data_IF_982748608532
#
_entry.id   IF_982748608532
#
_cell.length_a   1.000
_cell.length_b   1.000
_cell.length_c   1.000
_cell.angle_alpha   90.00
_cell.angle_beta   90.00
_cell.angle_gamma   90.00
#
_symmetry.space_group_name_H-M   'P 1'
#
loop_
_entity.id
_entity.type
_entity.pdbx_description
1 polymer ?
#
# COMPACT_ATOMS: atom_id res chain seq x y z
N UNK A 1 2.58 -22.92 13.34
CA UNK A 1 3.97 -21.83 13.29
C UNK A 1 4.90 -22.78 13.45
N UNK A 2 5.33 -23.79 13.82
CA UNK A 2 6.48 -24.69 13.15
C UNK A 2 6.42 -25.05 11.54
N UNK A 3 5.32 -25.44 10.96
CA UNK A 3 5.80 -25.44 9.73
C UNK A 3 6.62 -23.99 8.60
N UNK A 4 5.90 -22.88 8.86
CA UNK A 4 5.72 -21.83 8.69
C UNK A 4 7.74 -21.59 8.30
N UNK A 5 8.52 -22.04 10.05
CA UNK A 5 9.70 -21.82 10.14
C UNK A 5 10.44 -23.03 9.56
N UNK A 6 10.16 -23.44 8.98
CA UNK A 6 10.53 -24.36 7.84
C UNK A 6 10.57 -24.07 6.31
N UNK A 7 10.46 -23.18 6.27
CA UNK A 7 10.13 -22.81 4.59
C UNK A 7 11.34 -21.31 4.51
N UNK A 8 12.09 -21.35 3.81
CA UNK A 8 12.42 -20.27 3.33
C UNK A 8 12.15 -18.98 3.09
N UNK A 9 12.63 -17.90 3.83
CA UNK A 9 11.99 -16.60 3.49
C UNK A 9 11.59 -16.05 2.44
N UNK A 10 12.13 -16.87 1.51
CA UNK A 10 11.50 -16.40 0.19
C UNK A 10 10.43 -17.02 -0.34
N UNK A 11 10.07 -18.16 -0.01
CA UNK A 11 8.65 -18.82 0.20
C UNK A 11 7.55 -18.22 0.75
N UNK A 12 7.89 -17.55 1.94
CA UNK A 12 7.01 -17.09 2.78
C UNK A 12 6.78 -15.76 2.32
N UNK A 13 7.62 -15.08 2.08
CA UNK A 13 7.01 -13.72 1.85
C UNK A 13 6.26 -13.99 -0.06
N UNK A 14 6.78 -14.62 -0.99
CA UNK A 14 5.90 -15.11 -2.00
C UNK A 14 4.31 -15.39 -1.05
N UNK A 15 3.84 -16.58 -0.54
CA UNK A 15 3.18 -16.78 -0.09
C UNK A 15 2.07 -15.47 0.01
N UNK A 16 2.64 -14.72 1.18
CA UNK A 16 2.40 -13.55 1.92
C UNK A 16 1.78 -12.52 0.96
N UNK A 17 2.37 -12.16 -0.32
CA UNK A 17 2.38 -11.32 -0.83
C UNK A 17 1.17 -11.63 -2.16
N UNK A 18 1.50 -12.76 -2.28
CA UNK A 18 0.13 -13.50 -3.17
C UNK A 18 -1.20 -13.44 -2.11
N UNK A 19 -1.17 -14.14 -0.79
CA UNK A 19 -2.16 -13.37 -0.33
C UNK A 19 -2.89 -12.17 -0.50
N UNK A 20 -2.11 -10.85 0.08
CA UNK A 20 -2.66 -9.58 -0.24
C UNK A 20 -2.88 -9.41 -1.58
N UNK A 21 -2.16 -9.90 -2.44
CA UNK A 21 -2.74 -9.85 -4.15
C UNK A 21 -4.42 -10.55 -4.03
N UNK A 22 -4.25 -11.29 -3.66
CA UNK A 22 -6.15 -12.53 -3.10
C UNK A 22 -7.25 -11.16 -2.85
N UNK A 23 -6.48 -10.27 -2.14
CA UNK A 23 -7.08 -9.68 -1.01
C UNK A 23 -7.53 -8.47 -2.24
N UNK A 24 -7.06 -8.02 -2.93
CA UNK A 24 -7.48 -6.86 -3.56
C UNK A 24 -8.13 -7.64 -4.66
N UNK A 25 -7.94 -8.98 -5.37
CA UNK A 25 -8.66 -9.47 -6.26
C UNK A 25 -10.30 -9.84 -5.88
N UNK A 26 -10.38 -10.56 -4.70
CA UNK A 26 -11.43 -10.46 -3.72
C UNK A 26 -12.32 -9.08 -3.72
N UNK A 27 -11.58 -8.34 -3.16
CA UNK A 27 -12.13 -6.61 -3.31
C UNK A 27 -12.60 -6.45 -5.02
N UNK A 28 -11.90 -6.47 -5.46
CA UNK A 28 -12.12 -6.17 -7.14
C UNK A 28 -13.42 -6.70 -7.78
N UNK A 29 -13.81 -8.26 -7.15
CA UNK A 29 -14.77 -9.20 -7.53
C UNK A 29 -16.18 -8.85 -6.95
N UNK A 30 -16.36 -7.53 -6.18
CA UNK A 30 -17.26 -6.89 -5.15
C UNK A 30 -18.24 -6.31 -6.60
N UNK A 31 -17.69 -5.60 -7.81
CA UNK A 31 -18.44 -5.20 -8.92
C UNK A 31 -19.32 -5.60 -9.64
N UNK A 32 -19.39 -7.71 -9.21
CA UNK A 32 -20.17 -8.48 -9.57
C UNK A 32 -21.75 -7.81 -8.71
N UNK A 33 -21.34 -8.06 -7.77
CA UNK A 33 -22.75 -7.59 -6.86
C UNK A 33 -23.19 -6.37 -6.74
N UNK A 34 -22.61 -5.44 -6.90
CA UNK A 34 -22.72 -3.81 -7.01
C UNK A 34 -23.49 -3.59 -8.38
N UNK A 35 -24.62 -2.96 -7.74
CA UNK A 35 -26.26 -2.54 -8.75
C UNK A 35 -25.38 -1.00 -9.40
N UNK A 36 -25.16 -0.64 -8.45
CA UNK A 36 -24.49 0.87 -8.84
C UNK A 36 -23.35 1.14 -8.07
N UNK A 37 -22.53 2.17 -8.70
CA UNK A 37 -21.77 2.97 -7.85
C UNK A 37 -22.25 3.77 -7.13
N UNK A 38 -21.49 3.71 -5.93
CA UNK A 38 -22.25 4.50 -4.45
C UNK A 38 -20.65 4.84 -4.38
N UNK A 39 -20.18 6.45 -4.61
CA UNK A 39 -19.59 7.09 -4.22
C UNK A 39 -19.31 7.38 -2.91
N UNK A 40 -19.91 6.75 -1.94
CA UNK A 40 -19.90 6.84 -0.40
C UNK A 40 -19.08 5.83 -0.01
N UNK A 41 -19.59 4.48 -0.69
CA UNK A 41 -18.91 3.14 -0.55
C UNK A 41 -17.05 3.35 -1.25
N UNK A 42 -17.00 4.21 -2.31
CA UNK A 42 -15.80 4.32 -2.62
C UNK A 42 -14.71 5.29 -1.89
N UNK A 43 -15.16 6.36 -1.05
CA UNK A 43 -15.00 7.03 -0.21
C UNK A 43 -14.46 6.18 1.26
N UNK A 44 -15.47 5.43 1.86
CA UNK A 44 -15.48 4.76 3.09
C UNK A 44 -14.47 3.32 2.82
N UNK A 45 -14.22 3.00 1.50
CA UNK A 45 -12.78 2.09 1.27
C UNK A 45 -11.61 2.50 1.25
N UNK A 46 -11.44 4.29 0.88
CA UNK A 46 -10.17 4.69 0.47
C UNK A 46 -9.49 5.20 1.76
N UNK A 47 -10.89 5.82 2.85
CA UNK A 47 -10.53 6.54 3.95
C UNK A 47 -9.95 5.15 5.13
N UNK A 48 -10.60 3.48 4.80
CA UNK A 48 -10.47 2.92 5.81
C UNK A 48 -9.07 2.29 5.41
N UNK A 49 -8.71 2.20 3.72
CA UNK A 49 -7.39 1.50 3.46
C UNK A 49 -6.43 2.63 4.02
N UNK A 50 -6.41 4.22 4.10
CA UNK A 50 -5.17 4.84 3.95
C UNK A 50 -5.61 4.75 5.87
N UNK A 51 -6.53 4.55 6.81
CA UNK A 51 -5.96 4.34 8.18
C UNK A 51 -5.32 3.36 8.17
N UNK A 52 -5.74 2.17 7.68
CA UNK A 52 -5.08 0.84 8.16
C UNK A 52 -2.97 1.05 7.84
N UNK A 53 -3.28 1.34 6.39
CA UNK A 53 -1.87 1.95 6.39
C UNK A 53 -1.17 2.95 6.81
N UNK A 54 -1.63 3.98 7.06
CA UNK A 54 -1.11 4.58 8.27
C UNK A 54 -0.50 4.31 9.38
N UNK A 55 -1.66 3.43 10.16
CA UNK A 55 -1.05 2.60 11.42
C UNK A 55 -0.24 1.71 11.23
N UNK A 56 -0.25 0.78 9.76
CA UNK A 56 0.61 -0.28 9.20
C UNK A 56 2.53 0.26 9.39
N UNK A 57 2.47 1.68 8.72
CA UNK A 57 3.36 2.13 8.73
C UNK A 57 4.12 2.54 9.93
N UNK A 58 3.53 2.88 10.81
CA UNK A 58 4.15 3.70 11.77
C UNK A 58 4.31 2.02 12.94
N UNK A 59 3.43 1.38 13.36
CA UNK A 59 3.36 0.45 14.36
C UNK A 59 4.63 -0.95 13.74
N UNK A 60 4.70 -0.98 12.40
CA UNK A 60 4.93 -2.31 11.88
C UNK A 60 6.19 -1.74 11.05
N UNK A 61 6.62 -0.80 10.85
CA UNK A 61 8.02 0.15 10.07
C UNK A 61 8.76 0.76 10.77
N UNK A 62 7.67 2.37 11.35
CA UNK A 62 8.69 3.01 11.60
C UNK A 62 9.18 2.24 13.65
N UNK A 63 8.40 2.03 14.12
CA UNK A 63 8.52 1.50 15.80
C UNK A 63 9.27 0.46 15.31
N UNK A 64 9.82 -0.75 15.02
CA UNK A 64 10.87 -1.09 15.16
C UNK A 64 11.72 -1.15 14.70
N UNK A 65 12.16 0.29 13.60
CA UNK A 65 13.07 0.86 13.09
C UNK A 65 14.08 1.09 14.11
N UNK A 66 13.31 2.06 14.49
CA UNK A 66 13.74 2.88 16.48
C UNK A 66 13.76 1.52 17.12
N UNK A 67 13.18 1.02 17.69
CA UNK A 67 14.17 -0.14 18.53
C UNK A 67 15.04 -0.51 18.36
N UNK A 68 15.40 -0.80 16.71
CA UNK A 68 16.87 -1.33 16.20
C UNK A 68 17.72 -0.24 16.76
N UNK A 69 17.05 0.85 16.58
CA UNK A 69 18.37 1.81 16.93
C UNK A 69 19.08 2.61 17.82
N UNK A 70 18.22 2.19 18.87
CA UNK A 70 17.99 2.62 20.15
C UNK A 70 19.06 1.93 20.90
N UNK A 71 19.28 0.37 20.04
CA UNK A 71 20.60 -0.07 20.52
C UNK A 71 21.90 0.35 20.11
N UNK A 72 22.01 1.20 18.83
CA UNK A 72 23.22 1.41 18.11
C UNK A 72 23.75 2.78 18.29
N UNK A 73 22.95 3.48 19.54
CA UNK A 73 23.59 5.18 19.52
C UNK A 73 22.84 6.00 18.93
N UNK A 74 23.22 7.25 19.70
CA UNK A 74 22.09 8.64 19.18
C UNK A 74 22.26 8.70 18.13
N UNK A 75 23.77 8.63 17.21
CA UNK A 75 23.72 9.09 15.97
C UNK A 75 23.44 8.42 14.72
N UNK A 76 22.81 6.83 14.95
CA UNK A 76 21.66 6.02 14.12
C UNK A 76 20.58 6.41 14.40
N UNK A 77 19.81 7.16 15.51
CA UNK A 77 19.00 8.05 15.29
C UNK A 77 17.86 8.80 13.89
N UNK A 78 19.03 9.64 13.57
CA UNK A 78 19.51 10.17 12.47
C UNK A 78 18.64 10.00 11.03
N UNK A 79 19.05 8.18 11.36
CA UNK A 79 18.29 7.03 10.05
C UNK A 79 17.38 7.23 9.78
N UNK A 80 16.07 7.74 10.92
CA UNK A 80 14.56 7.35 11.16
C UNK A 80 14.21 8.87 10.13
N UNK A 81 14.46 9.44 10.53
CA UNK A 81 13.89 11.09 9.68
C UNK A 81 14.45 11.16 8.30
N UNK A 82 15.77 10.64 8.12
CA UNK A 82 16.34 10.66 6.82
C UNK A 82 15.66 9.67 5.79
N UNK A 83 15.78 8.26 6.53
CA UNK A 83 14.95 7.34 5.23
C UNK A 83 13.50 7.72 5.77
N UNK A 84 12.40 8.18 6.03
CA UNK A 84 11.20 8.73 5.73
C UNK A 84 11.07 9.60 4.94
N UNK A 85 11.97 10.76 5.00
CA UNK A 85 11.87 11.52 4.24
C UNK A 85 12.48 11.07 3.07
N UNK A 86 13.57 10.59 2.66
CA UNK A 86 13.93 9.79 1.40
C UNK A 86 12.32 9.19 0.17
N UNK A 87 12.05 8.09 1.49
CA UNK A 87 10.88 7.50 0.51
C UNK A 87 9.77 8.25 0.14
N UNK A 88 9.23 9.07 0.93
CA UNK A 88 8.36 10.16 0.70
C UNK A 88 9.06 11.10 -0.79
N UNK A 89 9.86 11.14 -0.59
CA UNK A 89 10.97 12.26 -1.45
C UNK A 89 10.89 11.48 -2.76
N UNK A 90 11.26 10.33 -3.12
CA UNK A 90 11.31 9.27 -4.08
C UNK A 90 9.83 9.47 -4.79
N UNK A 91 8.97 9.01 -3.79
CA UNK A 91 7.72 8.85 -4.62
C UNK A 91 7.00 10.10 -5.41
N UNK A 92 7.18 11.15 -4.44
CA UNK A 92 6.78 12.74 -5.25
C UNK A 92 7.61 12.97 -6.33
N UNK A 93 9.00 12.36 -6.56
CA UNK A 93 8.91 12.41 -7.45
C UNK A 93 8.65 11.27 -9.10
N UNK A 94 8.32 10.41 -8.63
CA UNK A 94 7.59 9.43 -9.48
C UNK A 94 6.40 9.57 -9.64
N UNK A 95 5.78 10.30 -8.93
CA UNK A 95 4.76 11.16 -8.83
C UNK A 95 4.53 11.52 -10.05
N UNK A 96 5.18 13.12 -9.83
CA UNK A 96 5.33 13.94 -11.11
C UNK A 96 6.14 13.64 -11.90
N UNK A 97 6.28 12.66 -12.03
CA UNK A 97 7.42 12.16 -13.40
C UNK A 97 5.80 10.91 -14.30
N UNK A 98 5.77 9.95 -13.67
CA UNK A 98 4.49 8.76 -14.08
C UNK A 98 3.28 9.29 -14.64
N UNK A 99 2.62 9.36 -15.74
CA UNK A 99 1.72 9.84 -16.00
C UNK A 99 0.26 9.41 -15.24
N UNK A 100 -0.55 9.82 -14.40
CA UNK A 100 -1.81 9.34 -13.78
C UNK A 100 -3.14 10.40 -13.69
N UNK A 101 -3.69 9.31 -13.35
CA UNK A 101 -5.17 10.52 -12.93
C UNK A 101 -5.87 9.88 -11.63
N UNK A 102 -6.11 10.97 -10.32
CA UNK A 102 -6.66 10.53 -9.29
C UNK A 102 -8.13 10.39 -9.40
N UNK A 103 -8.82 9.41 -8.48
CA UNK A 103 -9.71 8.43 -8.91
C UNK A 103 -11.03 9.08 -9.08
N UNK A 104 -11.36 10.46 -7.78
CA UNK A 104 -12.47 10.99 -7.50
C UNK A 104 -12.75 12.44 -8.18
N UNK A 105 -11.32 12.77 -8.18
CA UNK A 105 -11.19 14.30 -8.83
C UNK A 105 -11.05 14.19 -10.22
N UNK A 106 -10.61 13.15 -11.05
CA UNK A 106 -10.28 13.48 -12.03
C UNK A 106 -9.07 14.69 -12.71
N UNK A 107 -8.43 14.88 -11.97
CA UNK A 107 -7.16 15.36 -12.40
C UNK A 107 -6.36 14.72 -12.46
N UNK A 108 -5.60 15.36 -13.94
CA UNK A 108 -4.37 14.91 -14.47
C UNK A 108 -3.09 15.16 -14.28
N UNK A 109 -2.33 14.05 -13.74
CA UNK A 109 -0.80 15.01 -13.25
C UNK A 109 0.27 13.85 -14.27
N UNK A 110 1.66 14.18 -13.82
CA UNK A 110 2.98 13.37 -15.00
C UNK A 110 2.82 14.12 -15.82
N UNK A 111 3.85 13.82 -16.64
CA UNK A 111 4.18 13.94 -17.72
C UNK A 111 3.75 13.19 -18.92
N UNK A 112 2.87 14.58 -19.57
CA UNK A 112 1.94 14.22 -20.67
C UNK A 112 1.03 12.77 -20.83
N UNK A 113 0.26 13.32 -19.66
CA UNK A 113 -0.87 12.73 -19.38
C UNK A 113 -2.06 12.51 -20.24
N UNK A 114 -2.34 13.32 -21.17
CA UNK A 114 -3.42 14.03 -22.61
C UNK A 114 -2.95 12.57 -23.47
N UNK A 115 -1.69 12.24 -23.49
CA UNK A 115 -1.45 10.76 -24.16
C UNK A 115 -1.80 9.56 -24.04
N UNK A 116 -2.32 9.40 -22.64
CA UNK A 116 -3.06 8.11 -22.16
C UNK A 116 -4.97 7.98 -21.80
N UNK A 117 -5.60 6.89 -21.72
CA UNK A 117 -7.09 7.28 -21.89
C UNK A 117 -6.72 7.07 -20.18
N UNK A 118 -8.08 7.57 -19.78
CA UNK A 118 -8.02 7.62 -18.26
C UNK A 118 -7.83 6.45 -17.53
N UNK A 119 -8.29 5.50 -18.00
CA UNK A 119 -8.58 3.83 -17.41
C UNK A 119 -6.91 3.45 -17.22
N UNK A 120 -6.28 4.03 -18.05
CA UNK A 120 -4.57 3.82 -18.03
C UNK A 120 -4.19 4.50 -17.04
N UNK A 121 -4.31 5.62 -16.59
CA UNK A 121 -3.86 6.50 -15.87
C UNK A 121 -4.47 6.08 -14.49
N UNK A 122 -4.86 5.65 -14.34
CA UNK A 122 -6.03 5.34 -13.39
C UNK A 122 -5.35 3.56 -12.37
N UNK A 123 -4.98 3.02 -13.83
CA UNK A 123 -4.35 1.48 -13.39
C UNK A 123 -2.95 2.01 -12.57
N UNK A 124 -2.13 2.98 -13.54
CA UNK A 124 -0.91 3.27 -13.44
C UNK A 124 -1.09 3.67 -11.96
N UNK A 125 -1.57 4.86 -11.63
CA UNK A 125 -1.62 5.53 -10.17
C UNK A 125 -1.66 4.60 -8.74
N UNK A 126 -3.26 3.09 -9.31
CA UNK A 126 -3.04 2.28 -8.59
C UNK A 126 -1.87 1.45 -8.14
N UNK A 127 -1.41 1.22 -9.41
CA UNK A 127 -0.19 -0.18 -9.58
C UNK A 127 1.27 0.83 -8.62
N UNK A 128 1.26 2.31 -8.76
CA UNK A 128 2.37 2.75 -7.95
C UNK A 128 2.34 3.13 -6.55
N UNK A 129 0.71 2.40 -6.27
CA UNK A 129 0.64 2.87 -4.74
C UNK A 129 0.73 1.50 -3.81
N UNK A 130 0.66 0.26 -5.11
CA UNK A 130 0.90 -1.45 -4.89
C UNK A 130 2.62 -1.59 -4.60
N UNK A 131 3.19 -0.96 -5.34
CA UNK A 131 5.18 -0.92 -5.46
C UNK A 131 5.93 -0.77 -3.71
N UNK A 132 5.18 0.38 -3.00
CA UNK A 132 5.21 0.59 -1.53
C UNK A 132 4.91 -0.42 -0.88
N UNK A 133 4.18 -1.06 -0.93
CA UNK A 133 3.67 -1.61 -0.16
C UNK A 133 3.69 -3.38 -0.29
N UNK A 134 3.95 -3.73 -1.39
CA UNK A 134 5.29 -5.24 -1.52
C UNK A 134 6.71 -4.79 -0.95
N UNK A 135 6.96 -4.01 -1.20
CA UNK A 135 8.35 -3.63 -0.76
C UNK A 135 8.68 -3.52 1.31
N UNK A 136 7.47 -2.97 1.49
CA UNK A 136 6.91 -3.12 2.94
C UNK A 136 7.20 -3.91 3.62
N UNK A 137 5.98 -4.95 2.92
CA UNK A 137 6.18 -6.23 3.27
C UNK A 137 7.72 -6.97 2.81
N UNK A 138 8.53 -7.13 1.68
CA UNK A 138 9.78 -7.90 2.12
C UNK A 138 10.54 -7.21 2.63
N UNK A 139 10.52 -5.82 3.18
CA UNK A 139 11.66 -5.55 4.06
C UNK A 139 11.38 -5.84 5.53
N UNK A 140 10.30 -5.75 5.80
CA UNK A 140 9.36 -6.32 7.40
C UNK A 140 10.07 -7.81 7.35
N UNK A 141 9.79 -8.79 6.58
CA UNK A 141 10.34 -9.95 6.79
C UNK A 141 12.00 -10.19 6.75
N UNK A 142 12.45 -9.77 5.88
CA UNK A 142 14.09 -9.14 6.15
C UNK A 142 13.99 -8.92 7.88
N UNK A 143 13.81 -7.91 8.46
CA UNK A 143 13.71 -7.28 8.97
C UNK A 143 14.07 -8.41 10.51
N UNK A 144 12.91 -9.68 10.32
CA UNK A 144 12.48 -10.59 11.41
C UNK A 144 13.45 -11.19 11.97
N UNK A 145 14.41 -10.94 13.29
CA UNK A 145 15.39 -11.94 13.64
C UNK A 145 14.61 -13.01 14.35
N UNK A 146 15.69 -14.32 14.49
CA UNK A 146 15.50 -14.99 15.26
C UNK A 146 14.01 -16.19 14.62
N UNK A 147 13.80 -15.63 13.17
CA UNK A 147 12.40 -16.41 12.91
C UNK A 147 11.07 -15.70 13.78
N UNK A 148 11.24 -14.85 14.62
CA UNK A 148 9.75 -13.64 15.16
C UNK A 148 9.40 -12.98 13.88
N UNK A 149 8.62 -13.94 13.52
CA UNK A 149 7.66 -12.87 12.03
C UNK A 149 6.62 -12.64 12.76
N UNK A 150 6.02 -12.33 13.93
CA UNK A 150 4.55 -11.71 14.54
C UNK A 150 4.99 -10.26 13.67
N UNK A 151 5.51 -9.18 13.82
CA UNK A 151 5.54 -7.51 13.39
C UNK A 151 5.64 -7.74 11.58
N UNK A 152 5.85 -8.67 11.19
CA UNK A 152 5.63 -8.77 9.59
C UNK A 152 4.84 -9.28 9.28
N UNK A 153 4.44 -10.62 9.78
CA UNK A 153 2.92 -11.19 9.79
C UNK A 153 1.71 -9.80 10.30
N UNK A 154 1.81 -9.10 11.30
CA UNK A 154 0.78 -8.29 11.29
C UNK A 154 0.70 -7.32 10.05
N UNK A 155 1.76 -6.93 9.76
CA UNK A 155 1.90 -5.92 8.68
C UNK A 155 1.27 -6.38 7.40
N UNK A 156 1.84 -7.46 6.83
CA UNK A 156 1.32 -8.36 6.04
C UNK A 156 -0.11 -8.32 5.85
N UNK A 157 -0.64 -9.05 7.38
CA UNK A 157 -2.13 -8.81 7.23
C UNK A 157 -3.22 -7.81 7.18
N UNK A 158 -2.83 -6.65 7.78
CA UNK A 158 -2.80 -5.07 7.84
C UNK A 158 -2.84 -4.89 6.56
N UNK A 159 -2.08 -4.80 5.41
CA UNK A 159 -1.64 -4.65 4.27
C UNK A 159 -2.63 -5.78 3.39
N UNK A 160 -3.08 -6.95 3.84
CA UNK A 160 -4.30 -7.56 3.10
C UNK A 160 -5.70 -7.31 3.35
N UNK A 161 -5.82 -6.55 4.43
CA UNK A 161 -7.07 -6.58 4.83
C UNK A 161 -7.68 -4.55 4.04
N UNK A 162 -6.18 -4.10 3.89
CA UNK A 162 -6.63 -3.14 3.06
C UNK A 162 -6.67 -2.87 1.90
N UNK A 163 -5.61 -3.95 1.14
CA UNK A 163 -6.06 -4.40 -0.32
C UNK A 163 -7.60 -4.80 -1.12
N UNK A 164 -8.62 -5.29 0.29
CA UNK A 164 -9.92 -5.98 0.01
C UNK A 164 -10.50 -4.52 -0.47
N UNK A 165 -10.73 -3.19 0.25
CA UNK A 165 -11.52 -2.12 -0.05
C UNK A 165 -10.51 -1.29 -1.10
N UNK A 166 -9.14 -1.57 -1.41
CA UNK A 166 -8.42 -0.95 -2.31
C UNK A 166 -9.02 -1.28 -3.68
N UNK A 167 -9.00 -2.82 -4.10
CA UNK A 167 -9.67 -3.51 -5.15
C UNK A 167 -10.56 -3.30 -5.56
N UNK A 168 -11.64 -2.91 -4.28
CA UNK A 168 -12.74 -2.26 -5.10
C UNK A 168 -13.04 -0.59 -5.20
N UNK A 169 -12.51 0.19 -4.15
CA UNK A 169 -12.31 1.16 -4.98
C UNK A 169 -12.11 1.39 -6.46
N UNK A 170 -10.66 0.75 -7.24
CA UNK A 170 -10.74 0.64 -8.39
C UNK A 170 -11.70 0.11 -9.23
N UNK A 171 -12.09 -0.88 -9.19
CA UNK A 171 -13.45 -1.53 -9.45
C UNK A 171 -14.37 -0.98 -10.23
N UNK A 172 -14.77 -0.22 -8.82
CA UNK A 172 -16.34 0.41 -9.12
C UNK A 172 -16.36 1.31 -10.00
N UNK A 173 -14.92 2.51 -10.19
CA UNK A 173 -15.37 3.52 -10.91
C UNK A 173 -14.30 3.40 -12.42
N UNK A 174 -13.95 2.04 -12.69
CA UNK A 174 -13.48 1.44 -13.78
C UNK A 174 -15.35 0.64 -14.63
N UNK A 175 -15.61 0.02 -13.81
CA UNK A 175 -17.35 0.06 -14.04
C UNK A 175 -17.81 0.90 -14.64
N UNK A 176 -18.49 2.30 -13.79
CA UNK A 176 -18.96 3.33 -14.11
C UNK A 176 -17.84 4.13 -15.46
N UNK A 177 -17.08 3.89 -15.95
CA UNK A 177 -16.54 4.42 -17.01
C UNK A 177 -16.49 3.51 -18.19
N UNK A 178 -17.65 2.75 -18.42
CA UNK A 178 -18.09 1.72 -19.37
C UNK A 178 -17.25 0.57 -19.46
N UNK A 179 -16.50 0.02 -18.21
CA UNK A 179 -15.57 -1.34 -18.53
C UNK A 179 -17.12 -2.71 -18.07
N UNK A 180 -16.86 -3.70 -18.87
CA UNK A 180 -17.59 -4.40 -18.12
C UNK A 180 -17.00 -4.96 -16.83
N UNK A 181 -18.07 -5.90 -16.59
CA UNK A 181 -17.57 -5.80 -14.89
C UNK A 181 -16.27 -7.07 -14.55
N UNK A 182 -16.31 -7.56 -15.34
CA UNK A 182 -14.93 -8.40 -16.01
C UNK A 182 -13.96 -7.83 -16.20
N UNK A 183 -13.68 -6.97 -16.97
CA UNK A 183 -12.57 -5.81 -17.18
C UNK A 183 -12.31 -5.20 -15.61
N UNK A 184 -13.59 -4.67 -15.62
CA UNK A 184 -13.35 -3.88 -14.13
C UNK A 184 -12.63 -4.61 -12.87
N UNK A 185 -12.95 -5.69 -12.56
CA UNK A 185 -12.80 -6.74 -11.93
C UNK A 185 -10.63 -7.14 -12.00
N UNK A 186 -10.44 -7.19 -13.57
CA UNK A 186 -9.37 -7.59 -13.71
C UNK A 186 -8.17 -5.97 -13.75
N UNK A 187 -9.05 -4.89 -13.76
CA UNK A 187 -8.06 -3.68 -13.99
C UNK A 187 -7.50 -3.73 -12.26
N UNK A 188 -8.79 -3.65 -11.36
CA UNK A 188 -8.28 -4.34 -10.09
C UNK A 188 -7.43 -4.78 -9.72
N UNK A 189 -7.63 -6.33 -9.81
CA UNK A 189 -6.40 -7.06 -9.47
C UNK A 189 -5.20 -6.78 -10.11
N UNK A 190 -5.45 -6.40 -11.32
CA UNK A 190 -3.42 -6.41 -12.03
C UNK A 190 -2.88 -5.02 -11.29
N UNK A 191 -3.29 -4.20 -10.55
CA UNK A 191 -3.06 -2.93 -10.14
C UNK A 191 -1.96 -3.76 -9.21
N UNK A 192 -2.56 -4.64 -8.00
CA UNK A 192 -2.08 -5.09 -7.46
C UNK A 192 -0.74 -6.50 -7.55
N UNK A 193 -0.76 -6.82 -8.73
CA UNK A 193 0.04 -8.28 -8.90
C UNK A 193 1.48 -7.66 -8.88
N UNK A 194 1.70 -6.34 -8.71
CA UNK A 194 3.20 -5.54 -8.83
C UNK A 194 3.44 -6.01 -6.98
N UNK A 195 3.10 -6.37 -6.07
CA UNK A 195 3.25 -6.24 -5.10
C UNK A 195 4.26 -7.59 -4.34
N UNK A 196 3.79 -8.86 -5.32
CA UNK A 196 4.58 -10.02 -5.50
C UNK A 196 6.30 -9.55 -5.84
N UNK A 197 6.44 -9.27 -6.79
CA UNK A 197 7.68 -8.96 -6.86
C UNK A 197 8.23 -7.71 -6.36
N UNK A 198 7.44 -7.32 -5.88
CA UNK A 198 7.82 -5.43 -5.15
C UNK A 198 8.08 -6.41 -3.53
N UNK A 199 7.50 -7.21 -3.08
CA UNK A 199 8.29 -8.09 -2.32
C UNK A 199 9.16 -8.59 -1.89
N UNK A 200 9.36 -9.26 -2.95
CA UNK A 200 10.85 -10.26 -3.39
C UNK A 200 11.74 -9.51 -2.87
N UNK A 201 11.61 -8.27 -4.47
CA UNK A 201 12.44 -7.26 -4.06
C UNK A 201 13.28 -6.68 -3.08
N UNK A 202 12.34 -6.35 -2.16
CA UNK A 202 12.17 -6.16 -0.45
C UNK A 202 13.07 -6.82 0.18
N UNK A 203 12.65 -7.48 -0.14
CA UNK A 203 13.45 -8.84 0.83
C UNK A 203 14.78 -9.03 0.84
N UNK A 204 14.59 -9.36 -0.73
CA UNK A 204 16.31 -9.36 -1.33
C UNK A 204 17.12 -8.08 -1.05
N UNK A 205 16.80 -7.19 -1.33
CA UNK A 205 18.03 -5.67 -0.72
C UNK A 205 18.11 -5.59 0.36
N UNK A 206 16.71 -5.72 0.92
CA UNK A 206 16.92 -5.37 2.78
C UNK A 206 17.72 -6.63 3.16
N UNK A 207 17.98 -7.66 3.21
CA UNK A 207 18.88 -8.93 3.49
C UNK A 207 20.25 -8.68 2.93
N UNK A 208 20.46 -8.30 1.98
CA UNK A 208 21.80 -7.79 1.45
C UNK A 208 22.27 -6.28 2.15
N UNK A 209 21.54 -5.57 2.49
CA UNK A 209 21.47 -4.07 3.07
C UNK A 209 21.52 -4.45 4.51
N UNK A 210 22.12 -5.36 5.59
CA UNK A 210 21.62 -5.47 6.69
C UNK A 210 21.99 -4.20 7.71
N UNK A 211 22.67 -3.78 7.50
CA UNK A 211 23.30 -2.39 8.24
C UNK A 211 22.77 -0.91 7.79
N UNK A 212 21.76 -1.13 6.86
CA UNK A 212 20.97 -0.60 6.71
C UNK A 212 19.42 -0.53 6.81
N UNK A 213 19.39 -1.85 7.22
CA UNK A 213 17.76 -2.07 7.38
C UNK A 213 16.56 -1.01 8.36
N UNK A 214 17.07 -0.60 9.49
CA UNK A 214 16.34 0.61 9.75
C UNK A 214 15.85 1.88 8.88
N UNK A 215 17.02 2.20 8.32
CA UNK A 215 16.60 2.85 7.31
C UNK A 215 16.01 2.72 6.39
N UNK A 216 16.37 1.17 5.55
CA UNK A 216 14.78 0.64 4.43
C UNK A 216 13.62 0.66 4.68
N UNK A 217 13.51 0.46 6.49
CA UNK A 217 11.99 0.23 7.32
C UNK A 217 11.53 1.85 7.06
N UNK A 218 12.29 2.83 7.50
CA UNK A 218 11.78 3.73 7.69
C UNK A 218 11.50 4.43 5.80
N UNK A 219 12.07 4.66 5.21
CA UNK A 219 12.19 4.19 3.63
C UNK A 219 10.48 4.08 3.58
N UNK A 220 10.66 2.62 3.50
CA UNK A 220 9.14 1.48 3.13
C UNK A 220 8.34 3.21 3.66
N UNK A 221 8.26 2.89 5.22
CA UNK A 221 7.18 3.91 5.76
C UNK A 221 6.71 5.40 5.21
N UNK A 222 7.79 5.92 5.22
CA UNK A 222 8.01 7.25 4.51
C UNK A 222 7.39 6.94 2.59
N UNK A 223 7.29 6.40 2.05
CA UNK A 223 6.80 5.89 1.01
C UNK A 223 5.39 5.80 1.20
N UNK A 224 4.92 5.01 1.86
CA UNK A 224 3.36 4.41 2.49
C UNK A 224 2.67 5.93 2.86
N UNK A 225 3.49 6.98 3.56
CA UNK A 225 2.71 8.13 3.91
C UNK A 225 2.70 8.95 2.98
N UNK A 226 3.40 9.06 2.04
CA UNK A 226 3.40 9.88 0.77
C UNK A 226 1.91 9.52 0.39
N UNK A 227 2.10 8.56 -0.21
CA UNK A 227 1.10 7.85 -1.40
C UNK A 227 -0.64 8.28 0.06
N UNK A 228 -0.61 7.85 1.20
CA UNK A 228 -1.82 7.60 1.93
C UNK A 228 -2.08 9.82 2.24
N UNK A 229 -1.39 10.25 1.85
CA UNK A 229 -1.68 11.51 2.43
C UNK A 229 -1.60 12.68 0.61
N UNK A 230 -1.09 12.07 0.06
CA UNK A 230 -0.99 12.53 -1.70
C UNK A 230 -2.61 11.87 -2.42
N UNK A 231 -2.83 10.87 -2.35
CA UNK A 231 -3.69 10.37 -2.61
C UNK A 231 -5.10 10.14 -2.19
N UNK A 232 -4.84 8.95 -1.30
CA UNK A 232 -5.68 8.35 -0.30
C UNK A 232 -6.86 9.24 0.34
N UNK A 233 -6.15 9.73 0.92
CA UNK A 233 -7.23 10.62 1.91
C UNK A 233 -7.93 11.83 1.70
N UNK A 234 -7.30 12.51 0.42
CA UNK A 234 -7.66 13.37 -0.49
C UNK A 234 -9.18 12.80 -1.38
N UNK A 235 -8.54 11.92 -1.75
CA UNK A 235 -9.81 10.78 -2.31
C UNK A 235 -11.03 10.12 -1.81
N UNK A 236 -10.73 10.15 -0.67
CA UNK A 236 -11.76 9.54 0.68
C UNK A 236 -12.25 10.48 0.91
N UNK A 237 -12.18 11.69 0.83
CA UNK A 237 -12.79 13.07 1.28
C UNK A 237 -13.22 14.15 0.53
N UNK A 238 -13.04 13.80 -0.81
CA UNK A 238 -13.36 14.40 -2.59
C UNK A 238 -15.43 14.17 -2.62
N UNK A 239 -15.73 13.94 -2.02
CA UNK A 239 -17.75 13.98 -1.65
C UNK A 239 -17.67 15.08 -0.75
N UNK A 240 -18.75 15.90 -0.86
CA UNK A 240 -19.15 17.38 0.01
C UNK A 240 -20.18 16.55 0.78
N UNK A 241 -20.04 16.83 2.03
CA UNK A 241 -21.05 16.92 3.03
C UNK A 241 -21.22 15.91 3.93
N UNK A 242 -20.34 15.01 3.91
CA UNK A 242 -20.13 13.54 4.46
C UNK A 242 -18.89 12.99 5.58
N UNK A 243 -18.49 13.00 6.71
CA UNK A 243 -16.85 13.02 6.96
C UNK A 243 -17.41 11.43 7.28
N UNK A 244 -17.48 10.54 5.71
CA UNK A 244 -17.48 9.12 5.63
C UNK A 244 -15.78 8.91 5.31
N UNK A 245 -15.37 9.54 4.87
CA UNK A 245 -13.58 8.95 4.70
C UNK A 245 -12.83 9.36 5.90
N UNK A 246 -13.13 10.45 6.60
CA UNK A 246 -12.39 10.67 8.22
C UNK A 246 -12.92 9.87 9.20
N UNK A 247 -14.34 9.33 9.25
CA UNK A 247 -14.50 8.22 10.17
C UNK A 247 -13.92 6.78 9.92
N UNK A 248 -14.43 6.30 8.41
CA UNK A 248 -14.08 5.46 8.17
C UNK A 248 -11.86 5.49 8.10
N UNK A 249 -11.36 6.30 7.80
CA UNK A 249 -9.96 6.25 8.15
C UNK A 249 -9.78 5.90 9.99
N UNK A 250 -10.45 6.95 10.84
CA UNK A 250 -10.38 6.22 12.09
C UNK A 250 -10.32 5.18 12.30
N UNK A 251 -11.39 4.46 11.49
CA UNK A 251 -12.14 2.71 11.83
C UNK A 251 -10.70 1.75 11.73
N UNK A 252 -10.09 2.17 10.45
CA UNK A 252 -8.87 1.94 9.45
C UNK A 252 -7.53 1.76 10.66
N UNK A 253 -7.41 3.20 11.29
CA UNK A 253 -6.39 3.08 12.43
C UNK A 253 -6.49 2.20 13.86
N UNK A 254 -8.10 2.00 13.87
CA UNK A 254 -8.23 1.39 15.19
C UNK A 254 -8.08 -0.14 14.56
N UNK A 255 -8.78 -0.57 13.61
CA UNK A 255 -8.41 -1.83 13.25
C UNK A 255 -7.24 -2.35 13.63
N UNK A 256 -6.12 -1.29 13.26
CA UNK A 256 -4.45 -2.04 13.42
C UNK A 256 -3.93 -1.63 13.98
N UNK A 257 -4.58 -0.96 15.21
CA UNK A 257 -4.02 -0.89 16.77
C UNK A 257 -4.04 -2.08 17.27
#
# INVERSE_FOLDING_TARGET
MNYLLSLSPIMIVFMVATFNWLMTFLGSSLVYFVKSTNKKLVCMALGSSAGIMIAASFFSLLLPAKEQLETSGKLSLIMIPLGFICGAFLLMITDRLLPHEHLMTHQQEGLHPKRYSKNKLLLLAMTLHNIPEGLAVGVAFASATNGNYLTALTLAIGIGIQNFPEGTAISLPMFQNGKSRFQAMMYGQFSALVEIPAALCGLIFASLANNMLPFILCFAAGAMFFVCIEELIPEANATEGIDLGTISFMIGVVIMM
#
